data_IF_509961856099
#
_entry.id   IF_509961856099
#
_cell.length_a   1.000
_cell.length_b   1.000
_cell.length_c   1.000
_cell.angle_alpha   90.00
_cell.angle_beta   90.00
_cell.angle_gamma   90.00
#
_symmetry.space_group_name_H-M   'P 1'
#
loop_
_entity.id
_entity.type
_entity.pdbx_description
1 polymer ?
#
# COMPACT_ATOMS: atom_id res chain seq x y z
N UNK A 1 8.89 -5.64 12.72
CA UNK A 1 8.90 -4.96 11.57
C UNK A 1 7.35 -3.70 11.95
N UNK A 2 7.61 -2.53 11.68
CA UNK A 2 6.27 -1.88 11.37
C UNK A 2 5.25 -2.20 9.91
N UNK A 3 4.17 -2.20 9.71
CA UNK A 3 3.46 -2.09 8.16
C UNK A 3 3.72 -1.10 8.10
N UNK A 4 4.14 -0.68 6.28
CA UNK A 4 4.57 0.57 5.67
C UNK A 4 3.44 1.15 5.42
N UNK A 5 2.19 0.10 4.88
CA UNK A 5 0.88 0.87 4.13
C UNK A 5 -0.18 0.39 4.99
N UNK A 6 -1.68 0.77 4.81
CA UNK A 6 -2.94 0.20 4.75
C UNK A 6 -3.38 -0.25 3.56
N UNK A 7 -3.97 -1.20 3.82
CA UNK A 7 -4.70 -1.40 2.07
C UNK A 7 -6.28 -0.91 3.13
N UNK A 8 -7.13 -0.10 1.91
CA UNK A 8 -8.33 0.91 2.34
C UNK A 8 -9.33 0.50 1.06
N UNK A 9 -8.76 -0.19 -0.17
CA UNK A 9 -10.12 -0.70 -1.11
C UNK A 9 -9.09 -1.41 -2.34
N UNK A 10 -9.78 -1.97 -3.28
CA UNK A 10 -9.56 -3.07 -4.23
C UNK A 10 -10.54 -3.46 -4.90
N UNK A 11 -9.88 -4.14 -5.86
CA UNK A 11 -10.97 -4.58 -7.07
C UNK A 11 -10.11 -6.37 -7.39
N UNK A 12 -10.55 -6.90 -8.12
CA UNK A 12 -10.14 -8.41 -8.64
C UNK A 12 -8.22 -8.22 -9.44
N UNK A 13 -7.40 -8.59 -8.90
CA UNK A 13 -6.19 -8.48 -8.94
C UNK A 13 -5.48 -7.09 -8.91
N UNK A 14 -6.48 -6.10 -8.08
CA UNK A 14 -5.08 -5.23 -7.63
C UNK A 14 -5.76 -4.14 -6.12
N UNK A 15 -4.99 -4.13 -5.62
CA UNK A 15 -4.95 -3.49 -3.69
C UNK A 15 -4.67 -2.23 -3.88
N UNK A 16 -5.31 -1.31 -3.76
CA UNK A 16 -5.44 0.55 -3.30
C UNK A 16 -5.12 0.47 -1.47
N UNK A 17 -3.62 0.54 -1.63
CA UNK A 17 -2.95 0.79 -0.31
C UNK A 17 -2.35 2.16 -0.06
N UNK A 18 -2.68 3.01 1.61
CA UNK A 18 -2.45 3.88 1.47
C UNK A 18 -1.08 3.58 2.43
N UNK A 19 0.08 4.30 2.12
CA UNK A 19 0.92 4.67 2.91
C UNK A 19 0.97 5.60 4.02
N UNK A 20 1.96 4.46 4.91
CA UNK A 20 2.03 5.55 6.57
C UNK A 20 2.87 6.49 6.18
N UNK A 21 2.52 7.87 6.81
CA UNK A 21 3.62 8.72 7.06
C UNK A 21 4.74 8.39 7.61
N UNK A 22 5.86 9.25 7.21
CA UNK A 22 7.04 8.74 7.59
C UNK A 22 8.22 7.84 6.70
N UNK A 23 7.33 6.95 6.08
CA UNK A 23 7.79 5.71 4.52
C UNK A 23 7.77 6.50 3.53
N UNK A 24 8.34 5.87 2.39
CA UNK A 24 8.56 6.16 1.28
C UNK A 24 7.73 4.83 -0.01
N UNK A 25 7.15 4.64 -0.44
CA UNK A 25 6.87 3.51 -1.41
C UNK A 25 6.93 3.82 -2.87
N UNK A 26 7.86 3.30 -3.21
CA UNK A 26 8.56 3.71 -4.66
C UNK A 26 7.98 2.23 -5.89
N UNK A 27 7.95 2.81 -6.85
CA UNK A 27 7.27 1.75 -8.17
C UNK A 27 8.64 0.69 -8.55
N UNK A 28 7.71 -0.94 -8.27
CA UNK A 28 8.74 -1.82 -8.76
C UNK A 28 8.66 -2.53 -7.36
N UNK A 29 8.81 -1.90 -5.76
CA UNK A 29 8.89 -1.98 -5.06
C UNK A 29 8.24 -3.61 -4.26
N UNK A 30 8.79 -4.44 -4.06
CA UNK A 30 8.22 -5.31 -3.36
C UNK A 30 7.52 -5.33 -1.63
N UNK A 31 6.07 -5.66 -1.38
CA UNK A 31 5.77 -5.27 -0.46
C UNK A 31 5.38 -7.09 0.15
N UNK A 32 5.42 -7.10 1.46
CA UNK A 32 5.16 -8.66 1.97
C UNK A 32 3.88 -8.72 2.66
N UNK A 33 3.05 -9.05 2.68
CA UNK A 33 1.86 -9.11 3.41
C UNK A 33 1.54 -10.36 4.13
N UNK A 34 1.15 -10.45 5.27
CA UNK A 34 1.89 -11.70 5.84
C UNK A 34 0.22 -11.46 6.96
N UNK A 35 -0.59 -12.86 6.73
CA UNK A 35 -1.72 -13.20 7.31
C UNK A 35 -1.69 -14.78 7.62
N UNK A 36 -1.31 -14.49 8.97
CA UNK A 36 -0.80 -15.82 10.15
C UNK A 36 0.71 -16.62 9.26
N UNK A 37 0.50 -17.69 8.73
CA UNK A 37 1.45 -18.56 8.37
C UNK A 37 1.46 -18.28 6.68
N UNK A 38 0.30 -17.20 6.20
CA UNK A 38 0.71 -16.79 4.50
C UNK A 38 1.27 -15.91 4.86
N UNK A 39 2.38 -15.44 3.30
CA UNK A 39 3.13 -14.52 2.97
C UNK A 39 2.73 -14.45 1.47
N UNK A 40 2.18 -13.52 1.14
CA UNK A 40 1.75 -12.80 0.00
C UNK A 40 2.85 -11.83 -0.30
N UNK A 41 3.65 -12.05 -1.56
CA UNK A 41 4.26 -11.05 -2.24
C UNK A 41 3.52 -10.20 -3.30
N UNK A 42 3.71 -9.09 -3.04
CA UNK A 42 3.24 -7.67 -4.15
C UNK A 42 4.00 -6.71 -4.43
N UNK A 43 4.01 -6.51 -5.78
CA UNK A 43 4.84 -5.21 -6.54
C UNK A 43 4.03 -4.35 -6.09
N UNK A 44 4.39 -3.10 -5.97
CA UNK A 44 3.69 -1.45 -6.27
C UNK A 44 4.39 -1.39 -7.53
N UNK A 45 3.11 -1.19 -8.70
CA UNK A 45 3.02 -1.14 -10.52
C UNK A 45 2.53 0.54 -10.46
N UNK A 46 1.90 0.93 -9.27
CA UNK A 46 1.14 2.30 -10.00
C UNK A 46 1.51 2.87 -8.44
N UNK A 47 1.64 4.78 -8.49
CA UNK A 47 1.78 5.69 -7.05
C UNK A 47 0.56 6.56 -7.69
N UNK A 48 -0.38 6.68 -6.91
CA UNK A 48 -1.40 7.68 -6.77
C UNK A 48 -1.01 8.54 -5.74
N UNK A 49 -0.73 9.89 -6.68
CA UNK A 49 -0.82 10.58 -5.30
C UNK A 49 -2.40 11.75 -4.98
N UNK A 50 -2.56 12.23 -3.95
CA UNK A 50 -3.97 12.57 -3.39
C UNK A 50 -3.72 13.52 -2.36
N UNK A 51 -4.63 15.02 -2.58
CA UNK A 51 -4.41 15.45 -1.36
C UNK A 51 -5.47 14.90 -0.24
N UNK A 52 -5.28 14.59 1.04
CA UNK A 52 -6.87 14.46 2.03
C UNK A 52 -6.86 15.71 2.53
N UNK A 53 -6.58 16.65 2.22
CA UNK A 53 -7.11 18.49 2.57
C UNK A 53 -8.06 18.09 2.19
N UNK A 54 -9.54 18.32 3.11
CA UNK A 54 -10.89 18.67 2.86
C UNK A 54 -11.01 19.95 2.57
N UNK A 55 -11.12 20.56 0.77
CA UNK A 55 -11.31 22.15 0.93
C UNK A 55 -12.69 22.49 1.62
N UNK A 56 -12.63 23.29 3.00
CA UNK A 56 -13.35 23.48 3.26
C UNK A 56 -13.82 24.65 2.99
#
# INVERSE_FOLDING_TARGET
MAAVAKVISGDFGRIIAREKSGNSIELGELLVSERGDLKIILQVYDLIYGSQISQQ
#
